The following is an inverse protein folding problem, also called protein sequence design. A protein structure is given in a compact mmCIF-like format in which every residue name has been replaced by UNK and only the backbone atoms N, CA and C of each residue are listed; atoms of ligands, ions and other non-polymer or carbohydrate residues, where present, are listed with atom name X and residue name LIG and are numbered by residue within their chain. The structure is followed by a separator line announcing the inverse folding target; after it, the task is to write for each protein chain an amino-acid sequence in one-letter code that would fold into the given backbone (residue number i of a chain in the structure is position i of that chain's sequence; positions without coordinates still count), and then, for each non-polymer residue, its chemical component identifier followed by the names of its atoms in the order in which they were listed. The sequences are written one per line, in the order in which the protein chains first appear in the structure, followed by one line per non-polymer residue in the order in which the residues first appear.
data_IF_045715004924
#
_entry.id   IF_045715004924
#
_cell.length_a   1.000
_cell.length_b   1.000
_cell.length_c   1.000
_cell.angle_alpha   90.00
_cell.angle_beta   90.00
_cell.angle_gamma   90.00
#
_symmetry.space_group_name_H-M   'P 1'
#
loop_
_entity.id
_entity.type
_entity.pdbx_description
1 polymer ?
#
# COMPACT_ATOMS: atom_id res chain seq x y z
N UNK A 1 -25.29 21.53 69.78
CA UNK A 1 -24.13 22.48 69.00
C UNK A 1 -24.41 21.48 67.84
N UNK A 2 -25.21 21.10 66.93
CA UNK A 2 -24.85 20.17 65.92
C UNK A 2 -24.42 20.78 64.30
N UNK A 3 -23.61 20.41 63.89
CA UNK A 3 -23.32 21.00 62.67
C UNK A 3 -23.81 20.02 61.99
N UNK A 4 -24.97 20.42 61.54
CA UNK A 4 -25.38 19.97 60.08
C UNK A 4 -24.42 19.58 58.82
N UNK A 5 -24.23 18.62 58.56
CA UNK A 5 -23.99 17.70 57.24
C UNK A 5 -24.53 18.45 56.27
N UNK A 6 -24.25 19.18 55.74
CA UNK A 6 -24.59 19.96 54.04
C UNK A 6 -24.02 18.79 53.25
N UNK A 7 -25.17 18.24 52.44
CA UNK A 7 -24.76 17.31 51.01
C UNK A 7 -24.35 18.35 49.75
N UNK A 8 -24.55 19.76 50.26
CA UNK A 8 -24.00 20.37 49.02
C UNK A 8 -23.03 20.48 48.72
N UNK A 9 -21.58 19.72 48.88
CA UNK A 9 -20.21 19.70 48.86
C UNK A 9 -19.91 18.10 48.21
N UNK A 10 -20.98 17.88 47.44
CA UNK A 10 -20.66 16.72 46.87
C UNK A 10 -19.95 17.22 45.08
N UNK A 11 -18.62 17.76 45.82
CA UNK A 11 -18.05 17.73 44.29
C UNK A 11 -17.34 16.23 43.49
N UNK A 12 -18.63 16.10 42.51
CA UNK A 12 -18.55 15.01 41.44
C UNK A 12 -16.77 15.26 40.53
N UNK A 13 -16.09 14.44 41.02
CA UNK A 13 -15.01 14.02 40.31
C UNK A 13 -15.32 13.67 39.24
N UNK A 14 -15.68 14.20 38.27
CA UNK A 14 -15.56 13.71 36.99
C UNK A 14 -14.57 12.73 37.23
N UNK A 15 -13.63 11.55 37.09
CA UNK A 15 -12.96 10.97 36.70
C UNK A 15 -12.82 11.51 35.08
N UNK A 16 -12.03 12.29 34.81
CA UNK A 16 -11.26 12.73 33.65
C UNK A 16 -11.13 11.09 32.48
N UNK A 17 -12.31 10.15 31.79
CA UNK A 17 -12.37 9.46 31.13
C UNK A 17 -11.46 9.74 30.27
N UNK A 18 -10.17 9.60 29.96
CA UNK A 18 -9.01 10.41 29.38
C UNK A 18 -9.18 10.06 28.13
N UNK A 19 -9.76 10.77 27.24
CA UNK A 19 -10.30 11.19 25.91
C UNK A 19 -9.79 10.64 24.87
N UNK A 20 -9.98 9.13 24.48
CA UNK A 20 -8.71 8.74 23.56
C UNK A 20 -8.89 8.91 22.49
N UNK A 21 -7.99 10.02 21.45
CA UNK A 21 -7.88 10.89 20.56
C UNK A 21 -8.14 10.05 19.58
N UNK A 22 -8.85 10.74 18.69
CA UNK A 22 -9.52 10.22 17.27
C UNK A 22 -8.82 9.52 16.64
N UNK A 23 -6.99 9.77 16.74
CA UNK A 23 -5.69 8.93 15.63
C UNK A 23 -5.53 7.85 16.77
N UNK A 24 -5.39 7.52 17.84
CA UNK A 24 -5.70 6.47 18.54
C UNK A 24 -6.94 5.30 18.16
N UNK A 25 -8.15 6.21 18.31
CA UNK A 25 -9.40 5.18 18.07
C UNK A 25 -9.46 5.18 16.36
N UNK A 26 -9.14 5.71 16.20
CA UNK A 26 -8.81 5.28 14.57
C UNK A 26 -7.80 4.18 14.22
N UNK A 27 -6.52 4.38 15.06
CA UNK A 27 -5.80 2.74 14.47
C UNK A 27 -6.37 1.71 15.37
N UNK A 28 -7.04 1.46 16.73
CA UNK A 28 -7.42 0.58 16.79
C UNK A 28 -8.75 -0.02 16.54
N UNK A 29 -9.52 0.68 15.23
CA UNK A 29 -10.37 0.16 15.00
C UNK A 29 -10.20 -1.44 13.94
N UNK A 30 -11.61 -2.16 14.02
CA UNK A 30 -10.78 -3.48 13.58
C UNK A 30 -11.32 -3.55 12.54
N UNK A 31 -9.91 -3.30 11.23
CA UNK A 31 -9.55 -3.22 9.87
C UNK A 31 -8.56 -2.62 9.81
N UNK A 32 -7.91 -1.65 10.58
CA UNK A 32 -6.95 -1.07 10.51
C UNK A 32 -5.84 -0.82 11.53
N UNK A 33 -5.25 -1.99 11.64
CA UNK A 33 -4.12 -3.01 11.98
C UNK A 33 -3.07 -2.47 11.54
N UNK A 34 -2.96 -2.19 9.57
CA UNK A 34 -2.02 -1.77 9.24
C UNK A 34 -1.53 -0.26 9.20
N UNK A 35 -2.66 0.36 10.28
CA UNK A 35 -1.48 1.82 10.17
C UNK A 35 -0.88 1.79 11.30
N UNK A 36 -0.03 3.24 11.24
CA UNK A 36 0.85 3.13 12.76
C UNK A 36 -0.19 4.35 13.22
N UNK A 37 0.26 5.20 13.91
CA UNK A 37 -0.21 6.07 14.97
C UNK A 37 1.10 7.40 14.13
N UNK A 38 0.20 8.58 13.79
CA UNK A 38 1.28 9.10 13.06
C UNK A 38 0.94 10.53 14.58
N UNK A 39 2.06 11.31 14.26
CA UNK A 39 2.75 12.08 15.29
C UNK A 39 1.65 13.12 15.10
N UNK A 40 1.62 13.94 16.52
CA UNK A 40 0.54 14.86 16.10
C UNK A 40 1.40 16.29 15.38
N UNK A 41 2.61 16.40 16.16
CA UNK A 41 3.48 17.33 15.26
C UNK A 41 3.21 17.39 14.03
N UNK A 42 3.63 16.35 13.37
CA UNK A 42 4.15 16.09 12.03
C UNK A 42 2.85 16.54 11.22
N UNK A 43 1.25 16.14 11.42
CA UNK A 43 0.13 16.80 11.44
C UNK A 43 -0.24 18.37 11.46
N UNK A 44 0.40 18.89 12.46
CA UNK A 44 0.29 20.45 12.51
C UNK A 44 1.22 21.20 11.75
N UNK A 45 2.25 20.63 11.18
CA UNK A 45 3.31 21.59 10.02
C UNK A 45 2.31 21.20 9.08
N UNK A 46 1.86 22.41 8.74
CA UNK A 46 1.22 22.24 7.01
C UNK A 46 2.32 22.50 5.79
N UNK A 47 3.55 21.87 6.35
CA UNK A 47 4.31 21.86 4.99
C UNK A 47 4.52 20.24 4.51
N UNK A 48 4.15 19.22 5.67
CA UNK A 48 3.94 17.95 5.43
C UNK A 48 2.25 18.12 4.83
N UNK A 49 1.57 18.84 4.79
CA UNK A 49 0.39 18.54 4.73
C UNK A 49 -0.30 19.41 3.33
N UNK A 50 0.97 19.77 2.96
CA UNK A 50 0.85 20.65 0.81
C UNK A 50 0.13 19.62 0.30
N UNK A 51 -1.03 20.27 -0.08
CA UNK A 51 -1.28 19.65 -1.18
C UNK A 51 -2.57 18.65 -1.03
N UNK A 52 -2.86 18.46 -0.05
CA UNK A 52 -3.83 17.77 0.21
C UNK A 52 -5.36 18.31 0.39
N UNK A 53 -5.08 19.61 0.79
CA UNK A 53 -6.92 20.38 0.22
C UNK A 53 -7.37 20.32 -1.07
N UNK A 54 -6.81 20.44 -1.78
CA UNK A 54 -7.81 20.19 -3.07
C UNK A 54 -8.37 18.74 -4.01
N UNK A 55 -7.78 17.85 -2.80
CA UNK A 55 -7.79 16.18 -3.23
C UNK A 55 -8.83 15.86 -2.10
N UNK A 56 -9.01 16.49 -0.90
CA UNK A 56 -10.30 15.75 0.68
C UNK A 56 -11.28 16.99 0.32
N UNK A 57 -12.47 16.26 0.36
CA UNK A 57 -13.80 17.43 0.56
C UNK A 57 -13.57 17.53 1.90
N UNK A 58 -14.49 18.76 2.68
CA UNK A 58 -14.61 19.48 3.68
C UNK A 58 -12.62 19.30 4.37
N UNK A 59 -11.80 19.74 3.77
CA UNK A 59 -10.47 19.54 4.24
C UNK A 59 -10.24 20.09 6.00
N UNK A 60 -11.13 20.97 6.31
CA UNK A 60 -10.41 21.75 7.45
C UNK A 60 -11.28 21.22 8.77
N UNK A 61 -12.92 21.19 8.45
CA UNK A 61 -13.36 19.88 9.28
C UNK A 61 -12.62 18.51 9.69
N UNK A 62 -12.54 18.21 8.43
CA UNK A 62 -11.70 16.76 8.67
C UNK A 62 -10.34 16.76 9.48
N UNK A 63 -9.40 18.09 9.39
CA UNK A 63 -8.37 18.05 9.76
C UNK A 63 -9.05 18.25 11.40
N UNK A 64 -9.51 19.06 12.10
CA UNK A 64 -10.07 19.82 13.07
C UNK A 64 -10.52 18.32 13.66
N UNK A 65 -11.28 17.48 13.18
CA UNK A 65 -11.53 16.04 13.87
C UNK A 65 -10.58 15.48 13.89
N UNK A 66 -9.46 15.06 13.26
CA UNK A 66 -8.71 13.98 13.48
C UNK A 66 -7.31 14.73 14.73
N UNK A 67 -7.06 16.31 14.86
CA UNK A 67 -6.74 16.95 15.53
C UNK A 67 -7.45 17.26 16.79
N UNK A 68 -8.66 16.19 17.43
CA UNK A 68 -9.45 16.70 18.38
C UNK A 68 -10.04 18.06 18.78
N UNK A 69 -10.25 19.33 17.75
CA UNK A 69 -10.30 20.24 18.03
C UNK A 69 -11.68 20.99 17.49
N UNK A 70 -12.04 21.45 19.18
CA UNK A 70 -14.02 21.71 19.44
C UNK A 70 -13.87 22.94 18.75
N UNK A 71 -14.74 23.09 17.42
CA UNK A 71 -15.00 24.12 16.47
C UNK A 71 -16.28 24.66 16.75
N UNK A 72 -16.67 25.84 17.22
CA UNK A 72 -18.23 26.30 17.24
C UNK A 72 -18.45 26.16 15.84
N UNK A 73 -18.30 26.12 14.99
CA UNK A 73 -18.87 25.83 13.22
C UNK A 73 -19.27 24.68 13.09
N UNK A 74 -18.52 23.59 13.57
CA UNK A 74 -19.38 21.93 13.51
C UNK A 74 -20.20 21.75 14.00
N UNK A 75 -21.19 22.56 15.16
CA UNK A 75 -22.24 22.39 15.82
C UNK A 75 -23.43 22.92 14.53
N UNK A 76 -22.82 23.80 13.60
CA UNK A 76 -23.60 24.44 12.06
C UNK A 76 -23.87 23.47 11.15
N UNK A 77 -23.64 22.08 11.74
CA UNK A 77 -23.15 21.00 10.03
C UNK A 77 -24.89 19.87 10.92
N UNK A 78 -25.36 19.79 9.16
CA UNK A 78 -26.25 18.58 9.18
C UNK A 78 -25.27 17.17 9.45
N UNK A 79 -26.67 16.27 10.09
CA UNK A 79 -25.86 14.99 10.09
C UNK A 79 -25.59 14.48 8.89
N UNK A 80 -25.63 15.08 7.67
CA UNK A 80 -25.41 14.14 6.04
C UNK A 80 -24.18 15.14 6.18
N UNK A 81 -23.78 16.18 6.36
CA UNK A 81 -22.84 17.05 6.57
C UNK A 81 -21.47 16.13 7.27
N UNK A 82 -21.92 15.99 8.87
CA UNK A 82 -21.20 14.85 9.26
C UNK A 82 -20.65 14.02 9.27
N UNK A 83 -21.21 13.42 8.45
CA UNK A 83 -20.93 11.92 7.95
C UNK A 83 -19.92 11.94 7.08
N UNK A 84 -19.82 12.96 5.66
CA UNK A 84 -18.85 13.53 4.96
C UNK A 84 -18.03 14.49 5.62
N UNK A 85 -17.62 14.72 6.74
CA UNK A 85 -16.72 14.98 7.37
C UNK A 85 -15.96 13.84 7.95
N UNK A 86 -16.32 12.80 8.62
CA UNK A 86 -15.89 11.56 8.81
C UNK A 86 -15.47 10.92 7.98
N UNK A 87 -16.20 10.39 6.90
CA UNK A 87 -15.36 10.18 5.87
C UNK A 87 -13.99 10.84 4.94
N UNK A 88 -14.05 12.15 5.42
CA UNK A 88 -13.02 12.68 5.06
C UNK A 88 -12.14 12.45 6.09
N UNK A 89 -12.21 12.42 6.93
CA UNK A 89 -11.23 12.43 7.77
C UNK A 89 -10.37 11.23 7.74
N UNK A 90 -11.32 9.77 7.29
CA UNK A 90 -10.59 9.00 7.34
C UNK A 90 -9.61 8.48 5.57
N UNK A 91 -10.35 9.39 4.89
CA UNK A 91 -9.35 9.88 3.80
C UNK A 91 -7.96 10.80 4.00
N UNK A 92 -7.78 11.63 4.80
CA UNK A 92 -7.52 12.93 4.95
C UNK A 92 -6.12 11.84 5.77
N UNK A 93 -6.55 11.02 7.14
CA UNK A 93 -5.43 10.63 7.59
C UNK A 93 -4.84 9.58 6.92
N UNK A 94 -5.71 8.84 6.06
CA UNK A 94 -4.60 7.90 5.10
C UNK A 94 -3.59 8.64 4.01
N UNK A 95 -3.71 9.67 3.56
CA UNK A 95 -3.15 10.09 3.05
C UNK A 95 -2.04 10.70 3.66
N UNK A 96 -2.32 11.52 4.97
CA UNK A 96 -1.17 12.04 5.65
C UNK A 96 -0.20 10.47 6.28
N UNK A 97 -0.78 9.84 6.81
CA UNK A 97 -0.26 8.73 6.81
C UNK A 97 0.65 8.08 5.83
N UNK A 98 0.35 7.93 4.68
CA UNK A 98 1.20 7.43 3.50
C UNK A 98 2.60 8.38 3.40
N UNK A 99 2.34 9.63 3.87
CA UNK A 99 3.17 10.53 3.80
C UNK A 99 4.57 10.09 4.98
N UNK A 100 4.06 10.36 6.24
CA UNK A 100 4.47 9.52 7.39
C UNK A 100 5.46 8.73 7.43
N UNK A 101 5.18 7.65 6.79
CA UNK A 101 5.33 6.56 7.15
C UNK A 101 7.38 6.09 6.06
N UNK A 102 7.06 7.26 5.24
CA UNK A 102 8.33 7.37 4.72
C UNK A 102 9.42 9.00 5.24
N UNK A 103 9.16 9.08 6.50
CA UNK A 103 9.85 9.55 7.18
C UNK A 103 10.80 8.96 8.49
N UNK A 104 11.51 9.09 8.80
CA UNK A 104 12.79 8.43 9.83
C UNK A 104 12.06 7.91 10.91
N UNK A 105 10.78 8.88 11.42
CA UNK A 105 9.95 8.27 13.05
C UNK A 105 9.12 7.36 12.36
N UNK A 106 8.23 7.30 10.83
CA UNK A 106 7.14 6.72 10.88
C UNK A 106 7.69 5.25 10.21
N UNK A 107 8.80 5.47 9.35
CA UNK A 107 10.00 4.10 9.12
C UNK A 107 10.16 3.31 10.09
N UNK A 108 10.55 4.07 11.31
CA UNK A 108 10.91 2.97 12.79
C UNK A 108 9.55 2.36 13.14
N UNK A 109 8.20 2.63 13.34
CA UNK A 109 6.96 2.79 13.57
C UNK A 109 6.78 1.73 12.63
N UNK A 110 6.93 1.88 11.45
CA UNK A 110 6.66 0.02 10.77
C UNK A 110 7.46 -0.84 10.92
N UNK A 111 8.75 -0.38 10.92
CA UNK A 111 9.50 -1.62 11.45
C UNK A 111 9.15 -2.73 12.51
N UNK A 112 8.79 -1.89 13.65
CA UNK A 112 8.47 -2.07 14.72
C UNK A 112 7.01 -3.16 14.58
N UNK A 113 6.34 -3.06 13.70
CA UNK A 113 5.26 -3.79 13.02
C UNK A 113 5.10 -4.38 12.39
N UNK A 114 6.06 -4.71 11.61
CA UNK A 114 6.61 -5.49 10.50
C UNK A 114 7.55 -6.78 11.39
N UNK A 115 8.23 -6.12 12.44
CA UNK A 115 9.02 -7.26 13.44
C UNK A 115 8.22 -7.65 13.54
N UNK A 116 7.11 -7.66 14.99
CA UNK A 116 5.30 -8.17 15.21
C UNK A 116 4.71 -9.00 14.23
N UNK A 117 5.00 -8.74 13.17
CA UNK A 117 3.98 -9.85 12.06
C UNK A 117 2.91 -9.44 11.91
N UNK A 118 2.57 -7.83 11.90
CA UNK A 118 1.32 -7.55 12.62
C UNK A 118 0.62 -7.46 11.21
N UNK A 119 1.62 -6.92 10.04
CA UNK A 119 1.16 -7.12 8.27
C UNK A 119 0.53 -8.57 7.98
N UNK A 120 0.79 -9.49 8.61
CA UNK A 120 0.47 -11.04 8.52
C UNK A 120 1.60 -11.35 7.86
N UNK A 121 1.61 -12.78 7.13
CA UNK A 121 2.40 -13.77 6.32
C UNK A 121 2.64 -14.33 5.26
N UNK A 122 3.70 -14.44 4.85
CA UNK A 122 3.46 -14.59 2.90
C UNK A 122 2.77 -15.97 2.77
N UNK A 123 1.55 -16.07 1.50
CA UNK A 123 1.03 -17.44 1.65
C UNK A 123 1.67 -18.42 0.68
N UNK A 124 3.27 -18.13 -0.10
CA UNK A 124 4.03 -19.39 -0.64
C UNK A 124 4.73 -19.67 0.22
N UNK A 125 4.25 -21.69 0.33
CA UNK A 125 4.94 -22.45 1.10
C UNK A 125 6.41 -22.18 0.99
N UNK A 126 7.05 -22.35 -0.15
CA UNK A 126 8.81 -21.90 0.26
C UNK A 126 9.37 -20.40 1.16
N UNK A 127 8.02 -19.36 1.11
CA UNK A 127 8.82 -18.10 1.93
C UNK A 127 8.50 -18.68 3.31
N UNK A 128 8.47 -19.64 3.97
CA UNK A 128 8.18 -20.52 5.19
C UNK A 128 7.14 -19.42 6.31
N UNK A 129 6.41 -18.77 6.12
CA UNK A 129 5.79 -17.93 6.71
C UNK A 129 6.45 -15.84 7.03
N UNK A 130 7.31 -15.89 5.85
CA UNK A 130 7.96 -14.62 6.20
C UNK A 130 6.98 -13.68 6.15
N UNK A 131 7.17 -12.20 6.97
CA UNK A 131 6.46 -10.88 7.45
C UNK A 131 5.76 -10.52 5.56
N UNK A 132 5.16 -9.35 6.17
CA UNK A 132 4.72 -9.03 4.81
C UNK A 132 4.60 -7.44 5.11
N UNK A 133 4.72 -6.25 4.16
CA UNK A 133 4.84 -5.04 4.12
C UNK A 133 3.74 -4.84 3.55
N UNK A 134 3.07 -3.42 3.96
CA UNK A 134 1.46 -2.91 3.29
C UNK A 134 2.28 -2.00 1.99
N UNK A 135 1.04 -2.56 1.12
CA UNK A 135 1.80 -2.06 -0.41
C UNK A 135 0.84 -1.05 -0.97
N UNK A 136 0.87 0.03 -1.83
CA UNK A 136 -0.22 0.45 -2.42
C UNK A 136 0.09 -0.06 -4.19
N UNK A 137 -0.85 -0.37 -5.18
CA UNK A 137 -0.24 -0.16 -6.20
C UNK A 137 -0.94 0.57 -7.18
N UNK A 138 -1.35 2.47 -6.45
CA UNK A 138 -1.10 3.69 -6.88
C UNK A 138 -1.15 4.50 -5.46
N UNK A 139 -0.37 5.30 -5.78
CA UNK A 139 -0.54 6.71 -4.98
C UNK A 139 -1.81 7.63 -4.81
N UNK A 140 -2.94 6.94 -5.86
CA UNK A 140 -4.04 7.83 -6.42
C UNK A 140 -5.25 6.96 -5.57
N UNK A 141 -5.99 7.71 -4.66
CA UNK A 141 -7.12 7.28 -3.64
C UNK A 141 -8.28 6.78 -4.49
N UNK A 142 -8.59 5.70 -4.27
CA UNK A 142 -10.18 4.67 -5.08
C UNK A 142 -9.22 3.93 -6.14
N UNK A 143 -8.26 4.04 -6.61
CA UNK A 143 -7.84 3.13 -7.71
C UNK A 143 -7.24 1.80 -7.45
N UNK A 144 -6.68 1.22 -6.21
CA UNK A 144 -6.85 0.11 -5.42
C UNK A 144 -6.50 -0.33 -4.40
N UNK A 145 -7.08 -1.16 -3.81
CA UNK A 145 -6.82 -1.89 -2.19
C UNK A 145 -5.57 -1.62 -1.90
N UNK A 146 -5.43 -1.83 -0.67
CA UNK A 146 -3.80 -2.03 0.13
C UNK A 146 -3.62 -3.86 -0.82
N UNK A 147 -2.25 -4.08 -0.78
CA UNK A 147 -1.64 -5.42 -1.14
C UNK A 147 -0.32 -5.39 -0.01
N UNK A 148 -0.36 -6.58 0.02
CA UNK A 148 1.18 -6.84 1.01
C UNK A 148 2.02 -7.54 0.23
N UNK A 149 3.18 -6.58 0.33
CA UNK A 149 4.67 -7.41 -0.71
C UNK A 149 5.40 -8.22 0.16
N UNK A 150 5.78 -9.32 -0.23
CA UNK A 150 6.58 -9.98 0.31
C UNK A 150 8.11 -9.61 0.25
N UNK A 151 8.97 -9.29 1.12
CA UNK A 151 10.54 -8.67 0.88
C UNK A 151 11.51 -9.87 0.39
N UNK A 152 10.74 -11.34 0.89
CA UNK A 152 11.52 -13.04 0.26
C UNK A 152 11.22 -13.32 -0.94
N UNK A 153 10.17 -12.92 -1.61
CA UNK A 153 9.88 -13.63 -3.12
C UNK A 153 9.60 -12.42 -3.74
N UNK A 154 9.24 -10.65 -3.64
CA UNK A 154 9.57 -9.30 -3.97
C UNK A 154 8.31 -10.29 -5.05
N UNK A 155 7.57 -10.42 -4.46
CA UNK A 155 5.85 -10.48 -5.47
C UNK A 155 4.65 -9.94 -4.08
N UNK A 156 3.75 -9.60 -4.94
CA UNK A 156 2.39 -8.87 -3.92
C UNK A 156 1.45 -9.65 -3.60
N UNK A 157 0.80 -9.55 -2.77
CA UNK A 157 -0.38 -10.42 -2.26
C UNK A 157 -1.47 -9.81 -2.14
N UNK A 158 -3.15 -10.24 -1.75
CA UNK A 158 -4.47 -10.38 -1.26
C UNK A 158 -4.00 -10.13 0.25
N UNK A 159 -4.52 -9.27 0.94
CA UNK A 159 -4.78 -9.67 2.45
C UNK A 159 -5.50 -10.39 2.84
N UNK A 160 -5.45 -11.52 3.36
CA UNK A 160 -6.22 -12.35 3.85
C UNK A 160 -7.08 -12.53 4.14
N UNK A 161 -7.52 -11.50 5.67
CA UNK A 161 -8.65 -11.29 6.02
C UNK A 161 -9.05 -10.55 5.17
N UNK A 162 -10.59 -10.33 5.07
CA UNK A 162 -11.71 -9.49 4.46
C UNK A 162 -11.58 -7.84 4.79
N UNK A 163 -11.41 -7.82 6.25
CA UNK A 163 -11.45 -6.53 6.62
C UNK A 163 -10.92 -5.33 6.19
N UNK A 164 -8.86 -6.03 5.50
CA UNK A 164 -8.52 -5.13 4.92
C UNK A 164 -8.60 -5.01 3.82
N UNK A 165 -9.58 -5.97 2.86
CA UNK A 165 -9.48 -5.43 1.16
C UNK A 165 -10.29 -4.23 0.81
N UNK A 166 -10.69 -3.70 1.98
CA UNK A 166 -11.57 -2.14 1.62
C UNK A 166 -11.03 -1.22 1.88
N UNK A 167 -9.36 -1.44 3.07
CA UNK A 167 -8.63 -0.22 3.08
C UNK A 167 -7.71 0.17 1.67
N UNK A 168 -7.73 1.70 1.37
CA UNK A 168 -7.09 2.15 0.41
C UNK A 168 -5.59 2.23 0.25
N UNK A 169 -4.94 1.53 -1.36
CA UNK A 169 -3.78 1.29 -1.67
C UNK A 169 -2.82 2.58 -1.74
N UNK A 170 -3.17 3.67 -1.69
CA UNK A 170 -2.77 5.23 -1.32
C UNK A 170 -2.41 5.46 -0.13
N UNK A 171 -2.96 4.87 1.08
CA UNK A 171 -3.03 5.05 2.75
C UNK A 171 -1.38 4.66 2.68
N UNK A 172 -0.56 3.43 2.19
CA UNK A 172 0.75 2.93 2.33
C UNK A 172 1.71 3.22 1.37
N UNK A 173 0.90 3.73 0.05
CA UNK A 173 1.37 4.29 -1.00
C UNK A 173 2.48 2.92 -1.93
N UNK A 174 3.32 3.20 -3.02
CA UNK A 174 4.12 2.93 -3.78
C UNK A 174 5.47 2.64 -3.22
N UNK A 175 6.13 3.41 -2.64
CA UNK A 175 7.16 3.90 -2.13
C UNK A 175 7.55 3.12 -0.32
N UNK A 176 6.87 3.33 0.07
CA UNK A 176 6.87 2.60 1.67
C UNK A 176 7.96 1.44 1.77
N UNK A 177 7.35 0.18 1.24
CA UNK A 177 7.85 -0.95 1.89
C UNK A 177 9.42 -0.65 1.34
N UNK A 178 9.76 -0.18 0.05
CA UNK A 178 10.97 -0.32 -0.94
C UNK A 178 12.01 0.36 -0.26
N UNK A 179 11.46 1.38 0.54
CA UNK A 179 12.25 2.48 1.34
C UNK A 179 13.03 1.96 2.33
N UNK A 180 11.96 1.33 3.29
CA UNK A 180 11.86 0.32 4.78
C UNK A 180 13.29 -0.26 4.83
N UNK A 181 12.99 -1.51 3.55
CA UNK A 181 13.91 -2.51 2.76
C UNK A 181 15.35 -2.11 2.55
N UNK A 182 15.25 -0.47 2.06
CA UNK A 182 16.71 0.02 1.56
C UNK A 182 17.26 0.32 3.02
N UNK A 183 16.69 1.17 4.18
CA UNK A 183 17.36 1.21 5.40
C UNK A 183 17.68 0.31 6.07
N UNK A 184 16.96 -1.00 5.79
CA UNK A 184 17.10 -2.33 6.77
C UNK A 184 18.46 -2.96 6.09
N UNK A 185 18.84 -2.72 4.82
CA UNK A 185 19.94 -3.18 3.74
C UNK A 185 21.41 -2.60 4.22
N UNK A 186 20.88 -1.34 4.76
CA UNK A 186 21.96 -0.21 4.96
C UNK A 186 22.41 -0.90 6.40
N UNK A 187 21.39 -1.02 6.98
CA UNK A 187 22.01 -1.65 8.36
C UNK A 187 22.37 -3.05 8.38
N UNK A 188 22.65 -3.75 7.86
CA UNK A 188 23.30 -5.32 7.12
C UNK A 188 22.47 -6.16 7.48
N UNK A 189 20.75 -6.05 7.41
CA UNK A 189 19.85 -6.80 7.35
C UNK A 189 20.06 -7.55 5.92
N UNK A 190 20.49 -8.81 5.58
CA UNK A 190 19.51 -9.46 4.49
C UNK A 190 18.69 -10.57 4.59
N UNK A 191 17.81 -10.08 3.59
CA UNK A 191 16.87 -11.21 3.51
C UNK A 191 17.12 -11.91 2.23
N UNK A 192 17.21 -13.48 2.43
CA UNK A 192 17.91 -14.25 1.17
C UNK A 192 16.23 -14.72 0.29
N UNK A 193 16.40 -15.63 -0.60
CA UNK A 193 15.32 -15.40 -1.38
C UNK A 193 14.74 -16.84 -1.56
N UNK A 194 13.54 -17.47 -1.70
CA UNK A 194 13.36 -19.04 -1.12
C UNK A 194 14.76 -20.02 -1.42
N UNK A 195 15.03 -20.81 -0.92
CA UNK A 195 16.11 -22.03 -1.09
C UNK A 195 14.89 -22.68 -2.31
N UNK A 196 14.01 -22.75 -2.24
CA UNK A 196 13.05 -23.97 -3.21
C UNK A 196 12.01 -23.30 -3.64
N UNK A 197 11.66 -23.97 -5.33
CA UNK A 197 10.58 -23.88 -6.24
C UNK A 197 9.67 -24.78 -5.79
N UNK A 198 8.29 -25.23 -6.07
CA UNK A 198 7.31 -26.07 -6.09
C UNK A 198 7.98 -26.69 -7.52
N UNK A 199 8.27 -28.37 -7.31
CA UNK A 199 8.07 -28.77 -8.67
C UNK A 199 7.12 -29.66 -8.75
N UNK A 200 6.41 -29.87 -9.77
CA UNK A 200 5.31 -30.21 -10.08
C UNK A 200 5.60 -31.88 -10.43
N UNK A 201 4.34 -32.59 -9.92
CA UNK A 201 4.93 -34.18 -10.43
C UNK A 201 3.94 -34.93 -10.47
N UNK A 202 3.49 -35.91 -11.06
CA UNK A 202 2.66 -37.20 -11.59
C UNK A 202 3.48 -38.19 -11.34
N UNK A 203 2.75 -39.40 -10.66
CA UNK A 203 2.94 -40.58 -9.95
C UNK A 203 4.84 -40.16 -9.94
N UNK A 204 5.09 -38.90 -8.94
CA UNK A 204 6.77 -39.05 -8.72
C UNK A 204 7.05 -38.63 -10.08
N UNK A 205 6.88 -38.20 -11.44
CA UNK A 205 8.08 -37.76 -12.51
C UNK A 205 7.79 -36.37 -12.11
N UNK A 206 8.53 -35.63 -12.56
CA UNK A 206 8.38 -34.37 -12.93
C UNK A 206 7.96 -33.83 -13.93
N UNK A 207 6.62 -33.34 -13.85
CA UNK A 207 6.33 -32.41 -15.06
C UNK A 207 7.16 -31.48 -15.75
N UNK A 208 7.36 -31.75 -17.06
CA UNK A 208 8.08 -31.24 -18.40
C UNK A 208 7.43 -29.53 -18.09
N UNK A 209 8.06 -28.63 -18.14
CA UNK A 209 8.04 -27.13 -18.94
C UNK A 209 7.29 -27.22 -20.24
N UNK A 210 6.06 -26.32 -20.41
CA UNK A 210 6.33 -26.24 -21.63
C UNK A 210 6.89 -25.44 -22.50
N UNK A 211 6.94 -25.62 -23.85
CA UNK A 211 8.43 -25.50 -24.34
C UNK A 211 9.48 -26.18 -24.64
N UNK A 212 9.79 -26.59 -23.63
CA UNK A 212 10.97 -28.10 -23.71
C UNK A 212 10.44 -28.82 -24.57
N UNK A 213 12.05 -28.92 -25.66
CA UNK A 213 11.91 -29.69 -26.58
C UNK A 213 11.30 -31.48 -26.19
N UNK A 214 10.62 -32.04 -27.09
CA UNK A 214 10.61 -33.35 -26.51
C UNK A 214 11.68 -34.16 -26.97
N UNK A 215 12.10 -34.94 -26.15
CA UNK A 215 13.50 -36.00 -26.79
C UNK A 215 12.53 -37.07 -27.59
N UNK A 216 13.04 -36.67 -28.88
CA UNK A 216 12.94 -37.53 -29.97
C UNK A 216 13.74 -39.08 -29.63
N UNK A 217 13.38 -39.99 -29.49
CA UNK A 217 14.32 -41.26 -29.56
C UNK A 217 13.95 -41.61 -30.75
N UNK A 218 14.87 -41.23 -31.54
CA UNK A 218 14.93 -41.41 -32.82
C UNK A 218 16.78 -41.39 -33.98
N UNK A 219 17.68 -41.95 -32.86
CA UNK A 219 18.44 -43.03 -33.63
C UNK A 219 19.34 -43.20 -31.76
N UNK A 220 20.17 -44.37 -31.92
CA UNK A 220 20.89 -44.94 -31.20
C UNK A 220 22.41 -44.76 -30.81
N UNK A 221 22.67 -43.68 -29.96
CA UNK A 221 24.43 -44.19 -29.64
C UNK A 221 24.29 -44.50 -28.05
N UNK A 222 25.04 -45.89 -27.77
CA UNK A 222 25.46 -45.49 -26.16
C UNK A 222 25.88 -44.94 -25.53
N UNK A 223 25.20 -44.58 -24.47
CA UNK A 223 26.46 -43.83 -23.21
C UNK A 223 26.12 -44.18 -21.84
N UNK A 224 26.55 -44.50 -20.80
CA UNK A 224 26.91 -45.26 -20.02
C UNK A 224 26.32 -44.43 -18.81
N UNK A 225 25.68 -45.74 -17.59
CA UNK A 225 24.86 -44.59 -16.82
C UNK A 225 25.87 -43.84 -15.70
N UNK A 226 25.69 -42.82 -15.27
CA UNK A 226 26.29 -42.06 -14.10
C UNK A 226 25.49 -41.16 -13.60
N UNK A 227 24.63 -41.83 -12.12
CA UNK A 227 24.24 -41.18 -11.49
C UNK A 227 25.07 -40.02 -10.53
N UNK A 228 25.11 -39.04 -11.20
CA UNK A 228 25.82 -37.50 -10.27
C UNK A 228 25.06 -37.00 -9.63
N UNK A 229 24.89 -37.22 -7.97
CA UNK A 229 24.44 -36.54 -6.93
C UNK A 229 26.16 -35.13 -7.30
N UNK A 230 25.58 -33.86 -6.97
CA UNK A 230 26.59 -32.99 -6.69
C UNK A 230 25.67 -31.16 -6.59
N UNK A 231 25.72 -30.97 -5.52
CA UNK A 231 26.66 -30.29 -4.52
C UNK A 231 27.25 -29.00 -5.18
N UNK A 232 26.98 -27.72 -5.23
CA UNK A 232 27.07 -26.73 -5.65
C UNK A 232 28.64 -26.36 -6.00
N UNK A 233 28.64 -25.32 -7.04
CA UNK A 233 29.84 -24.81 -6.75
C UNK A 233 29.63 -23.64 -7.36
N UNK A 234 30.08 -22.26 -6.14
CA UNK A 234 30.04 -20.59 -6.43
C UNK A 234 31.71 -20.44 -6.92
N UNK A 235 31.60 -19.90 -7.82
CA UNK A 235 32.99 -19.60 -9.20
C UNK A 235 32.12 -17.83 -9.67
N UNK A 236 32.71 -17.14 -8.28
CA UNK A 236 33.58 -15.37 -9.22
C UNK A 236 34.20 -15.73 -10.38
N UNK A 237 33.71 -15.07 -11.32
CA UNK A 237 35.03 -13.86 -11.96
C UNK A 237 34.56 -13.14 -12.38
N UNK A 238 35.22 -11.55 -11.82
CA UNK A 238 35.42 -10.58 -12.57
C UNK A 238 36.76 -10.76 -13.21
N UNK A 239 37.35 -9.96 -13.94
CA UNK A 239 37.11 -8.29 -15.10
C UNK A 239 36.53 -8.50 -16.45
N UNK A 240 37.42 -7.61 -17.11
CA UNK A 240 37.05 -6.52 -17.65
C UNK A 240 36.69 -6.08 -19.03
N UNK A 241 36.25 -4.51 -18.94
CA UNK A 241 36.60 -3.74 -20.60
C UNK A 241 35.52 -2.91 -20.41
N UNK A 242 35.99 -1.49 -20.17
CA UNK A 242 35.47 -0.19 -20.95
C UNK A 242 35.59 0.22 -22.52
N UNK A 243 33.96 0.34 -23.03
CA UNK A 243 34.57 1.15 -24.24
C UNK A 243 33.36 2.39 -24.11
N UNK A 244 33.91 3.75 -23.78
CA UNK A 244 33.05 4.85 -24.87
C UNK A 244 32.84 5.01 -25.80
N UNK A 245 31.15 4.64 -26.40
CA UNK A 245 30.82 5.76 -27.35
C UNK A 245 29.98 6.63 -27.22
N UNK A 246 29.95 7.87 -27.47
CA UNK A 246 28.74 9.10 -27.10
C UNK A 246 28.19 8.97 -28.98
N UNK A 247 27.18 9.18 -28.77
CA UNK A 247 26.48 9.71 -30.54
C UNK A 247 25.13 10.44 -30.35
N UNK A 248 25.03 12.09 -30.14
CA UNK A 248 24.07 12.95 -29.87
C UNK A 248 23.01 12.89 -30.72
N UNK A 249 21.75 13.26 -30.32
CA UNK A 249 20.65 14.14 -30.83
C UNK A 249 20.03 13.61 -32.19
N UNK A 250 19.14 13.28 -32.42
CA UNK A 250 17.94 13.40 -33.21
C UNK A 250 16.60 14.28 -32.89
N UNK A 251 16.13 15.35 -32.86
CA UNK A 251 14.57 15.34 -32.48
C UNK A 251 14.04 15.12 -34.37
N UNK A 252 12.68 14.57 -34.00
CA UNK A 252 11.70 14.18 -35.06
C UNK A 252 9.89 13.42 -34.76
N UNK A 253 9.42 13.97 -34.75
CA UNK A 253 8.54 14.68 -35.34
C UNK A 253 7.30 14.59 -35.98
N UNK A 254 6.37 15.33 -35.34
CA UNK A 254 4.87 14.68 -35.20
C UNK A 254 4.22 14.10 -36.69
N UNK A 255 3.28 12.92 -36.73
CA UNK A 255 2.62 12.92 -37.93
C UNK A 255 1.10 12.18 -37.55
N UNK A 256 0.05 12.93 -36.94
CA UNK A 256 -0.89 12.58 -36.61
C UNK A 256 -1.91 12.36 -38.24
N UNK A 257 -2.26 11.40 -38.12
CA UNK A 257 -3.18 11.24 -39.61
C UNK A 257 -4.51 11.34 -39.76
N UNK A 258 -4.91 12.53 -39.89
CA UNK A 258 -6.58 12.96 -40.38
C UNK A 258 -6.76 11.25 -41.22
N UNK A 259 -8.38 11.50 -40.38
CA UNK A 259 -9.37 10.21 -40.88
C UNK A 259 -10.40 11.01 -40.71
N UNK A 260 -10.69 11.81 -41.31
CA UNK A 260 -12.39 12.34 -42.10
C UNK A 260 -13.33 11.74 -41.43
N UNK A 261 -14.56 12.13 -41.10
CA UNK A 261 -16.14 11.44 -40.90
C UNK A 261 -16.38 11.75 -42.43
N UNK A 262 -17.20 10.76 -42.48
CA UNK A 262 -18.61 11.15 -44.16
C UNK A 262 -19.73 11.86 -43.16
N UNK A 263 -20.23 12.75 -43.89
CA UNK A 263 -21.83 12.69 -43.25
C UNK A 263 -22.63 12.08 -44.00
N UNK A 264 -23.98 11.54 -43.50
CA UNK A 264 -25.09 11.54 -43.81
C UNK A 264 -26.14 11.55 -43.49
N UNK A 265 -26.73 12.70 -44.47
CA UNK A 265 -28.05 13.39 -44.13
C UNK A 265 -29.08 12.49 -43.95
N UNK A 266 -30.25 12.72 -42.95
CA UNK A 266 -31.69 12.07 -43.42
C UNK A 266 -32.91 13.20 -42.47
N UNK A 267 -33.20 13.34 -43.72
CA UNK A 267 -34.15 14.28 -43.47
C UNK A 267 -35.86 13.74 -42.42
N UNK A 268 -36.43 14.25 -42.08
CA UNK A 268 -37.86 13.71 -41.41
C UNK A 268 -38.25 15.40 -41.02
N UNK A 269 -39.61 15.59 -41.88
CA UNK A 269 -40.27 16.73 -41.74
C UNK A 269 -41.38 17.33 -40.64
N UNK A 270 -41.31 19.02 -41.06
CA UNK A 270 -42.14 19.32 -40.32
C UNK A 270 -43.39 19.03 -39.76
N UNK A 271 -43.93 19.12 -38.68
CA UNK A 271 -45.11 19.09 -38.47
C UNK A 271 -45.53 20.98 -37.54
N UNK A 272 -46.05 21.76 -38.27
CA UNK A 272 -46.23 23.34 -36.97
C UNK A 272 -47.74 22.64 -35.90
N UNK A 273 -47.64 23.36 -34.93
CA UNK A 273 -49.03 23.91 -34.18
C UNK A 273 -48.26 25.29 -33.06
N UNK A 274 -48.65 26.49 -33.84
CA UNK A 274 -49.37 26.99 -33.54
C UNK A 274 -49.68 27.54 -32.46
N UNK A 275 -49.01 28.19 -31.69
CA UNK A 275 -49.57 29.60 -31.02
C UNK A 275 -49.16 31.24 -31.44
#
# INVERSE_FOLDING_TARGET
MDEAYSPENMEYEYEDEELVSWITWFCDLKGNEFFCMVDREFITDDFNLTGLAPIVPFYHYALELILDVESMESDGLTEQQKRLVESSAEILYGLIHARFITTGRGLKLMEEKYMQGEFGSCPRVFCEGHALLPVGQSDVVRESSVKLFCPRCEDIYHPRSVRHRSLDGAFWGTTFPHLLLMQLRERGVSIPPPNQQYVPKVYGFRVRKPGTPLITNGAGEEETGAASAGAGDVSHKAEAGLHHKEEEGAVAGSNVLDQRLPAESSSSSSKGKAE
#
